data_IF_744628334624
#
_entry.id   IF_744628334624
#
_cell.length_a   1.000
_cell.length_b   1.000
_cell.length_c   1.000
_cell.angle_alpha   90.00
_cell.angle_beta   90.00
_cell.angle_gamma   90.00
#
_symmetry.space_group_name_H-M   'P 1'
#
loop_
_entity.id
_entity.type
_entity.pdbx_description
1 polymer ?
#
# COMPACT_ATOMS: atom_id res chain seq x y z
N UNK A 1 -31.62 -4.25 -12.80
CA UNK A 1 -31.07 -4.42 -11.52
C UNK A 1 -29.70 -3.72 -11.06
N UNK A 2 -29.45 -2.72 -10.62
CA UNK A 2 -28.40 -1.99 -10.37
C UNK A 2 -27.71 -2.47 -9.58
N UNK A 3 -26.19 -2.70 -10.08
CA UNK A 3 -25.36 -3.68 -8.36
C UNK A 3 -24.96 -2.20 -7.90
N UNK A 4 -25.18 -2.19 -6.56
CA UNK A 4 -24.20 -1.40 -5.46
C UNK A 4 -22.74 -1.29 -5.57
N UNK A 5 -22.12 -0.56 -5.52
CA UNK A 5 -20.70 -0.14 -5.89
C UNK A 5 -20.05 -0.57 -4.19
N UNK A 6 -18.90 -1.26 -3.85
CA UNK A 6 -18.65 -1.38 -2.63
C UNK A 6 -17.70 -0.36 -2.40
N UNK A 7 -16.80 -0.04 -3.76
CA UNK A 7 -15.75 1.01 -2.98
C UNK A 7 -16.08 2.19 -4.47
N UNK A 8 -15.75 3.45 -3.40
CA UNK A 8 -15.80 4.63 -4.37
C UNK A 8 -15.20 5.89 -4.14
N UNK A 9 -14.56 6.66 -4.77
CA UNK A 9 -14.84 6.78 -6.38
C UNK A 9 -14.18 5.40 -7.33
N UNK A 10 -14.24 5.06 -8.09
CA UNK A 10 -13.42 3.86 -8.94
C UNK A 10 -12.11 4.49 -10.00
N UNK A 11 -11.11 4.76 -9.28
CA UNK A 11 -10.06 5.36 -9.95
C UNK A 11 -9.06 4.64 -8.88
N UNK A 12 -8.13 4.48 -9.31
CA UNK A 12 -6.85 3.82 -9.20
C UNK A 12 -6.04 4.52 -9.12
N UNK A 13 -5.64 5.17 -8.04
CA UNK A 13 -4.44 6.23 -7.72
C UNK A 13 -2.59 5.94 -7.22
N UNK A 14 -2.66 4.55 -7.30
CA UNK A 14 -1.30 4.62 -6.93
C UNK A 14 -1.40 2.49 -7.15
N UNK A 15 -0.11 2.02 -7.64
CA UNK A 15 0.35 0.87 -7.80
C UNK A 15 1.32 0.20 -6.93
N UNK A 16 1.48 -0.57 -5.78
CA UNK A 16 2.76 -0.95 -5.12
C UNK A 16 3.47 -2.02 -5.55
N UNK A 17 4.53 -2.05 -5.34
CA UNK A 17 5.44 -3.36 -5.66
C UNK A 17 5.89 -3.65 -4.68
N UNK A 18 6.30 -4.47 -4.06
CA UNK A 18 7.66 -5.04 -3.42
C UNK A 18 8.55 -5.54 -4.13
N UNK A 19 9.70 -5.09 -3.73
CA UNK A 19 11.42 -5.45 -4.08
C UNK A 19 12.13 -5.84 -3.20
N UNK A 20 12.76 -6.30 -3.76
CA UNK A 20 14.29 -7.11 -2.45
C UNK A 20 15.20 -5.63 -2.53
N UNK A 21 15.59 -5.38 -3.60
CA UNK A 21 16.71 -4.18 -3.50
C UNK A 21 15.90 -2.77 -4.06
N UNK A 22 15.73 -2.35 -3.38
CA UNK A 22 14.51 -0.64 -3.94
C UNK A 22 15.89 0.13 -4.81
N UNK A 23 17.43 0.20 -3.91
CA UNK A 23 17.98 1.14 -4.85
C UNK A 23 18.58 1.18 -6.07
N UNK A 24 18.59 -0.42 -6.24
CA UNK A 24 19.01 -0.91 -7.57
C UNK A 24 17.39 -0.84 -8.33
N UNK A 25 16.51 -1.07 -7.85
CA UNK A 25 15.53 -1.17 -8.89
C UNK A 25 14.48 0.21 -9.08
N UNK A 26 14.70 1.13 -8.26
CA UNK A 26 14.67 2.56 -8.20
C UNK A 26 15.22 2.84 -9.28
N UNK A 27 16.54 2.70 -9.76
CA UNK A 27 17.64 3.48 -10.92
C UNK A 27 17.21 2.52 -11.87
N UNK A 28 16.65 1.75 -11.85
CA UNK A 28 16.06 0.57 -13.17
C UNK A 28 15.28 1.43 -13.88
N UNK A 29 14.07 1.74 -12.56
CA UNK A 29 12.62 2.37 -13.33
C UNK A 29 13.06 3.67 -13.72
N UNK A 30 13.81 4.28 -13.28
CA UNK A 30 14.36 5.99 -13.63
C UNK A 30 14.91 5.94 -14.83
N UNK A 31 15.81 5.34 -15.19
CA UNK A 31 16.29 4.63 -16.14
C UNK A 31 15.49 4.60 -17.85
N UNK A 32 14.52 3.40 -17.35
CA UNK A 32 13.88 3.35 -17.86
C UNK A 32 12.60 4.31 -18.82
N UNK A 33 12.41 4.66 -17.52
CA UNK A 33 11.04 6.09 -17.99
C UNK A 33 12.34 7.68 -18.13
N UNK A 34 13.41 7.82 -17.90
CA UNK A 34 13.82 8.74 -18.52
C UNK A 34 14.01 9.56 -17.42
N UNK A 35 14.09 9.66 -16.20
CA UNK A 35 13.44 10.60 -15.06
C UNK A 35 14.35 10.52 -14.07
N UNK A 36 14.85 11.51 -13.73
CA UNK A 36 15.39 11.70 -12.14
C UNK A 36 15.42 10.56 -11.05
N UNK A 37 16.60 10.29 -10.54
CA UNK A 37 16.18 8.93 -9.31
C UNK A 37 15.35 9.61 -8.78
N UNK A 38 14.06 8.74 -7.82
CA UNK A 38 13.22 9.69 -6.89
C UNK A 38 14.43 9.26 -5.86
N UNK A 39 13.92 9.98 -4.06
CA UNK A 39 14.31 10.06 -3.41
C UNK A 39 13.78 8.99 -2.79
N UNK A 40 15.26 7.86 -2.18
CA UNK A 40 14.63 7.13 -1.32
C UNK A 40 14.44 7.08 0.21
N UNK A 41 13.29 7.11 1.07
CA UNK A 41 13.10 7.05 2.33
C UNK A 41 12.30 6.00 3.19
N UNK A 42 12.61 5.99 4.58
CA UNK A 42 11.76 5.11 5.38
C UNK A 42 10.55 5.59 6.13
N UNK A 43 9.29 4.65 5.92
CA UNK A 43 8.30 5.48 6.31
C UNK A 43 8.45 5.28 7.98
N UNK A 44 7.52 6.32 8.64
CA UNK A 44 7.48 6.82 9.64
C UNK A 44 8.29 5.73 10.96
N UNK A 45 8.52 5.63 11.97
CA UNK A 45 8.54 5.00 13.33
C UNK A 45 7.54 4.91 13.58
N UNK A 46 7.04 3.97 15.00
CA UNK A 46 5.41 3.66 15.59
C UNK A 46 5.12 5.11 15.69
N UNK A 47 5.91 5.67 17.05
CA UNK A 47 5.01 7.21 17.18
C UNK A 47 4.85 7.39 16.48
N UNK A 48 4.67 8.08 14.82
CA UNK A 48 4.41 8.78 14.12
C UNK A 48 3.23 7.59 13.12
N UNK A 49 3.84 6.90 12.81
CA UNK A 49 3.22 5.99 11.78
C UNK A 49 1.81 4.84 12.65
N UNK A 50 2.18 4.67 13.64
CA UNK A 50 1.02 3.94 14.46
C UNK A 50 0.51 2.66 13.78
N UNK A 51 1.57 2.26 13.33
CA UNK A 51 1.19 1.10 12.26
C UNK A 51 0.71 0.29 13.12
N UNK A 52 -0.33 -0.68 13.13
CA UNK A 52 -0.32 -2.14 13.26
C UNK A 52 -1.04 -3.38 12.27
N UNK A 53 0.10 -4.32 12.37
CA UNK A 53 -0.86 -5.40 11.73
C UNK A 53 -1.17 -6.83 11.82
N UNK A 54 -1.90 -6.76 11.64
CA UNK A 54 -3.29 -7.88 12.74
C UNK A 54 -3.84 -7.88 14.05
N UNK A 55 -3.80 -6.22 13.87
CA UNK A 55 -4.59 -5.67 15.19
C UNK A 55 -3.88 -5.41 16.31
N UNK A 56 -2.46 -5.77 15.93
CA UNK A 56 -1.42 -5.33 17.33
C UNK A 56 -0.51 -4.40 16.02
N UNK A 57 0.36 -3.44 17.48
CA UNK A 57 1.20 -2.80 17.09
C UNK A 57 2.44 -3.13 16.93
N UNK A 58 3.09 -2.70 15.70
CA UNK A 58 4.54 -3.25 14.89
C UNK A 58 5.34 -2.09 14.76
N UNK A 59 6.18 -2.45 15.08
CA UNK A 59 7.83 -1.55 15.19
C UNK A 59 8.02 -1.80 13.37
N UNK A 60 7.26 -2.48 12.35
CA UNK A 60 8.01 -2.89 10.86
C UNK A 60 8.30 -1.43 10.54
N UNK A 61 9.04 -1.36 9.28
CA UNK A 61 9.34 -0.29 8.84
C UNK A 61 9.57 -0.48 7.62
N UNK A 62 9.88 0.24 6.11
CA UNK A 62 9.52 -0.45 4.73
C UNK A 62 10.04 1.23 4.58
N UNK A 63 11.13 0.98 3.19
CA UNK A 63 11.98 1.87 2.28
C UNK A 63 11.14 1.95 0.91
N UNK A 64 10.55 3.29 1.02
CA UNK A 64 9.70 3.75 0.05
C UNK A 64 10.57 4.64 -1.26
N UNK A 65 9.75 4.41 -2.70
CA UNK A 65 10.24 5.18 -3.26
C UNK A 65 9.03 5.84 -4.26
N UNK A 66 8.78 6.74 -5.03
CA UNK A 66 7.54 6.90 -5.33
C UNK A 66 8.19 7.68 -7.14
N UNK A 67 7.42 7.13 -8.50
CA UNK A 67 7.24 7.36 -9.57
C UNK A 67 5.63 8.60 -9.61
N UNK A 68 5.77 9.36 -10.20
CA UNK A 68 4.36 10.09 -11.01
C UNK A 68 4.37 9.94 -12.18
N UNK A 69 3.67 9.21 -12.53
CA UNK A 69 3.04 8.56 -14.01
C UNK A 69 1.98 9.81 -14.36
N UNK A 70 1.65 9.69 -15.41
CA UNK A 70 1.12 10.55 -16.12
C UNK A 70 -0.55 10.70 -15.79
N UNK A 71 -0.94 8.88 -14.79
CA UNK A 71 -2.50 8.98 -14.81
C UNK A 71 -1.87 7.98 -13.55
N UNK A 72 -1.39 7.72 -12.95
CA UNK A 72 -0.79 7.14 -11.39
C UNK A 72 0.15 7.33 -10.90
N UNK A 73 0.69 7.31 -9.78
CA UNK A 73 1.67 6.81 -8.52
C UNK A 73 1.94 5.51 -8.80
N UNK A 74 3.62 5.28 -8.99
CA UNK A 74 4.40 3.96 -8.41
C UNK A 74 5.29 4.10 -7.22
N UNK A 75 4.56 3.11 -6.65
CA UNK A 75 5.18 3.32 -5.35
C UNK A 75 6.34 1.83 -5.09
N UNK A 76 7.29 2.04 -4.93
CA UNK A 76 7.99 0.83 -4.61
C UNK A 76 8.53 0.32 -3.26
N UNK A 77 9.22 -0.82 -2.53
CA UNK A 77 8.71 -1.13 -1.37
C UNK A 77 9.87 -2.28 -1.07
N UNK A 78 10.65 -1.56 -0.36
CA UNK A 78 11.45 -2.70 0.73
C UNK A 78 11.29 -2.87 2.03
N UNK A 79 11.03 -4.44 2.43
CA UNK A 79 10.24 -4.18 3.68
C UNK A 79 11.46 -4.40 4.60
N UNK A 80 11.57 -4.29 5.62
CA UNK A 80 12.44 -4.90 6.72
C UNK A 80 11.98 -6.13 7.13
N UNK A 81 12.77 -6.62 8.38
CA UNK A 81 12.40 -7.83 8.50
C UNK A 81 11.37 -8.29 9.75
N UNK A 82 10.75 -7.16 10.36
CA UNK A 82 9.80 -7.33 10.81
C UNK A 82 8.17 -7.48 10.35
N UNK A 83 7.45 -7.91 11.06
CA UNK A 83 6.18 -8.33 10.34
C UNK A 83 5.21 -7.09 9.86
N UNK A 84 4.79 -7.29 8.83
CA UNK A 84 4.07 -7.03 8.01
C UNK A 84 3.06 -7.33 6.21
N UNK A 85 2.34 -7.00 6.03
CA UNK A 85 1.98 -7.68 4.63
C UNK A 85 3.00 -7.32 3.68
N UNK A 86 3.70 -6.28 3.59
CA UNK A 86 4.74 -5.84 2.77
C UNK A 86 6.02 -6.91 2.81
N UNK A 87 6.72 -8.00 4.20
CA UNK A 87 6.96 -8.94 4.31
C UNK A 87 6.46 -10.10 3.98
N UNK A 88 5.75 -10.33 4.38
CA UNK A 88 4.64 -11.55 4.21
C UNK A 88 4.63 -11.59 2.76
N UNK A 89 4.50 -10.69 1.89
CA UNK A 89 4.39 -10.24 0.12
C UNK A 89 5.44 -11.04 -0.34
N UNK A 90 6.55 -10.72 0.45
CA UNK A 90 7.98 -10.96 -0.51
C UNK A 90 8.09 -12.16 -0.21
N UNK A 91 7.88 -12.88 1.10
CA UNK A 91 7.99 -14.21 1.75
C UNK A 91 7.31 -15.37 0.76
N UNK A 92 6.04 -15.07 0.64
CA UNK A 92 5.19 -15.97 -0.39
C UNK A 92 4.96 -15.70 -1.57
N UNK A 93 5.11 -14.73 -2.00
CA UNK A 93 4.81 -14.70 -3.57
C UNK A 93 6.30 -13.65 -4.76
N UNK A 94 7.17 -13.55 -3.48
CA UNK A 94 8.66 -12.65 -3.84
C UNK A 94 8.36 -11.39 -4.47
N UNK A 95 8.81 -10.44 -5.41
CA UNK A 95 8.95 -9.27 -5.93
C UNK A 95 7.90 -9.30 -6.83
N UNK A 96 7.39 -8.25 -6.76
CA UNK A 96 6.38 -8.05 -7.73
C UNK A 96 4.74 -7.02 -7.28
N UNK A 97 3.93 -6.95 -7.91
CA UNK A 97 2.32 -6.07 -7.56
C UNK A 97 1.98 -6.08 -6.27
N UNK A 98 2.01 -5.66 -4.98
CA UNK A 98 1.52 -6.20 -3.91
C UNK A 98 0.12 -5.40 -3.69
N UNK A 99 -0.08 -4.18 -4.07
CA UNK A 99 -1.48 -3.63 -4.07
C UNK A 99 -1.91 -2.40 -5.10
N UNK A 100 -3.18 -2.30 -4.94
CA UNK A 100 -3.74 -0.91 -5.67
C UNK A 100 -4.47 0.07 -4.54
N UNK A 101 -4.31 1.01 -4.99
CA UNK A 101 -4.79 2.14 -4.06
C UNK A 101 -5.84 3.23 -4.76
N UNK A 102 -6.54 3.23 -3.48
CA UNK A 102 -8.20 4.15 -3.70
C UNK A 102 -8.22 5.28 -2.59
N UNK A 103 -8.27 6.64 -2.92
CA UNK A 103 -8.33 7.57 -2.22
C UNK A 103 -10.03 7.32 -1.56
N UNK A 104 -10.39 7.89 -0.55
CA UNK A 104 -11.58 7.47 -0.13
C UNK A 104 -11.94 8.62 1.06
N UNK A 105 -13.73 9.04 1.16
CA UNK A 105 -13.78 9.87 2.38
C UNK A 105 -14.27 9.61 3.15
N UNK A 106 -14.14 8.77 3.24
CA UNK A 106 -14.80 7.57 4.70
C UNK A 106 -14.32 5.97 4.97
N UNK A 107 -13.16 6.59 5.34
CA UNK A 107 -12.56 5.23 5.52
C UNK A 107 -13.02 4.04 6.11
N UNK A 108 -13.71 4.63 7.61
CA UNK A 108 -13.94 3.90 8.66
C UNK A 108 -15.48 2.59 7.78
N UNK A 109 -16.57 3.49 6.75
CA UNK A 109 -17.49 2.89 6.90
C UNK A 109 -16.76 2.07 5.72
N UNK A 110 -15.98 2.18 4.47
CA UNK A 110 -15.58 1.96 4.21
C UNK A 110 -15.10 0.61 4.03
N UNK A 111 -14.28 0.68 5.13
CA UNK A 111 -13.60 -0.74 5.64
C UNK A 111 -14.81 -1.42 6.30
N UNK A 112 -15.68 -1.23 7.00
CA UNK A 112 -17.08 -1.89 7.52
C UNK A 112 -17.88 -2.40 6.10
N UNK A 113 -17.95 -2.05 4.99
CA UNK A 113 -18.16 -2.58 3.63
C UNK A 113 -17.69 -3.72 3.19
N UNK A 114 -16.13 -3.53 3.23
CA UNK A 114 -15.38 -4.51 2.62
C UNK A 114 -15.18 -5.85 3.98
N UNK A 115 -15.03 -5.88 5.32
CA UNK A 115 -15.12 -6.46 6.05
C UNK A 115 -16.61 -6.96 5.84
N UNK A 116 -17.88 -6.70 5.61
CA UNK A 116 -18.68 -7.56 5.49
C UNK A 116 -18.63 -8.32 4.16
N UNK A 117 -17.84 -8.17 3.43
CA UNK A 117 -17.40 -9.03 2.56
C UNK A 117 -16.15 -10.32 2.25
N UNK A 118 -16.42 -10.22 3.77
CA UNK A 118 -14.73 -11.04 4.45
C UNK A 118 -13.26 -10.67 3.80
N UNK A 119 -13.24 -9.11 3.48
CA UNK A 119 -11.95 -8.73 3.47
C UNK A 119 -11.75 -7.28 4.77
N UNK A 120 -11.32 -8.27 5.83
CA UNK A 120 -10.73 -7.39 6.69
C UNK A 120 -9.46 -6.49 6.79
N UNK A 121 -9.20 -5.47 7.65
CA UNK A 121 -7.99 -4.82 7.84
C UNK A 121 -7.10 -5.41 8.31
N UNK A 122 -5.82 -5.91 7.64
CA UNK A 122 -4.56 -6.83 7.69
C UNK A 122 -3.58 -5.66 8.36
N UNK A 123 -3.75 -4.59 7.79
CA UNK A 123 -2.50 -3.56 8.50
C UNK A 123 -2.95 -2.26 7.60
N UNK A 124 -2.62 -1.25 9.17
CA UNK A 124 -2.88 -0.07 8.96
C UNK A 124 -2.05 0.87 9.36
N UNK A 125 -1.78 2.28 9.18
CA UNK A 125 -1.14 3.51 9.95
C UNK A 125 -1.09 4.53 9.60
N UNK A 126 -0.07 5.39 9.78
CA UNK A 126 -0.82 6.93 9.73
C UNK A 126 0.39 7.65 8.69
N UNK A 127 0.33 8.38 7.81
CA UNK A 127 1.75 9.48 7.56
C UNK A 127 1.17 10.61 7.12
N UNK A 128 1.96 11.48 6.87
CA UNK A 128 1.88 12.93 7.30
C UNK A 128 0.86 13.44 6.07
N UNK A 129 -0.41 14.27 6.84
CA UNK A 129 -1.52 14.03 6.38
C UNK A 129 -2.90 13.43 6.03
N UNK A 130 -2.35 11.92 6.20
CA UNK A 130 -3.77 11.03 5.50
C UNK A 130 -3.58 9.37 6.98
N UNK A 131 -4.44 8.76 6.07
CA UNK A 131 -3.85 7.37 6.84
C UNK A 131 -4.06 6.60 5.85
N UNK A 132 -3.23 5.11 6.03
CA UNK A 132 -3.61 4.30 4.79
C UNK A 132 -4.27 2.70 5.41
N UNK A 133 -5.14 1.62 4.96
CA UNK A 133 -5.63 0.57 5.45
C UNK A 133 -5.17 -0.53 4.51
N UNK A 134 -4.73 -1.24 4.54
CA UNK A 134 -4.54 -2.54 3.58
C UNK A 134 -5.46 -3.78 3.76
N UNK A 135 -6.76 -4.35 3.29
CA UNK A 135 -7.36 -5.29 3.25
C UNK A 135 -7.35 -6.49 3.14
N UNK A 136 -7.25 -7.83 3.54
CA UNK A 136 -7.05 -8.57 3.52
C UNK A 136 -7.85 -9.48 1.99
N UNK A 137 -7.71 -8.78 0.76
CA UNK A 137 -8.41 -9.26 -0.05
C UNK A 137 -8.07 -10.08 -1.13
N UNK A 138 -6.50 -10.70 -1.25
CA UNK A 138 -5.86 -11.32 -2.12
C UNK A 138 -6.33 -12.59 -2.61
N UNK A 139 -6.88 -13.50 -1.59
CA UNK A 139 -7.73 -14.69 -2.38
C UNK A 139 -8.92 -14.29 -3.06
N UNK A 140 -9.54 -12.77 -3.19
CA UNK A 140 -10.50 -12.59 -3.86
C UNK A 140 -10.32 -11.86 -5.11
N UNK A 141 -9.17 -11.30 -4.66
CA UNK A 141 -8.94 -9.79 -5.84
C UNK A 141 -7.66 -9.96 -6.18
N UNK A 142 -6.71 -11.20 -6.21
CA UNK A 142 -5.57 -11.28 -6.60
C UNK A 142 -4.53 -10.34 -6.20
N UNK A 143 -4.95 -9.29 -5.10
CA UNK A 143 -4.13 -8.45 -5.24
C UNK A 143 -4.83 -7.38 -4.13
N UNK A 144 -4.18 -6.83 -3.46
CA UNK A 144 -3.90 -6.24 -1.50
C UNK A 144 -4.78 -4.69 -2.09
N UNK A 145 -6.06 -4.48 -1.95
CA UNK A 145 -6.74 -3.25 -1.88
C UNK A 145 -6.32 -2.81 -1.11
N UNK A 146 -5.67 -1.09 -1.02
CA UNK A 146 -5.35 0.06 -0.17
C UNK A 146 -6.16 0.82 -0.41
N UNK A 147 -6.62 1.49 1.20
CA UNK A 147 -7.39 2.53 1.33
C UNK A 147 -6.36 4.09 1.56
N UNK A 148 -6.73 4.91 1.10
CA UNK A 148 -6.06 5.65 2.03
C UNK A 148 -7.12 7.08 1.80
N UNK A 149 -6.84 7.87 2.78
CA UNK A 149 -8.03 8.85 3.69
C UNK A 149 -7.01 9.90 3.60
N UNK A 150 -7.42 10.99 3.20
CA UNK A 150 -6.17 12.00 3.55
C UNK A 150 -7.21 13.48 3.97
N UNK A 151 -6.24 14.33 4.81
CA UNK A 151 -7.01 15.15 6.12
C UNK A 151 -7.88 16.44 4.66
#
# INVERSE_FOLDING_TARGET
MDKKSNLEPKVVTQIGFIVKDIEETTRSFANFFGVDVPEIHWTGEFKEAQQHYKGEPVESRAKQSFFEMENIQLELIEPDEGPSTWRDHLEQHGEGVHHIAFVVKDMKQTVKTLEGLNMPVIQKGEYQGGRYAYLDSFNQLKVILELLEND
#
